data_IF_020378958488
#
_entry.id   IF_020378958488
#
_cell.length_a   1.000
_cell.length_b   1.000
_cell.length_c   1.000
_cell.angle_alpha   90.00
_cell.angle_beta   90.00
_cell.angle_gamma   90.00
#
_symmetry.space_group_name_H-M   'P 1'
#
loop_
_entity.id
_entity.type
_entity.pdbx_description
1 polymer ?
#
# COMPACT_ATOMS: atom_id res chain seq x y z
N UNK A 1 16.10 1.39 -2.39
CA UNK A 1 14.95 1.56 -1.81
C UNK A 1 13.57 0.78 -2.65
N UNK A 2 13.44 1.21 -4.08
CA UNK A 2 12.85 0.53 -4.81
C UNK A 2 12.46 -1.16 -5.09
N UNK A 3 13.74 -1.54 -4.69
CA UNK A 3 13.53 -3.42 -4.60
C UNK A 3 12.41 -3.62 -3.59
N UNK A 4 13.16 -3.00 -2.07
CA UNK A 4 12.26 -3.40 -0.38
C UNK A 4 10.91 -2.63 -0.53
N UNK A 5 10.00 -2.07 -1.91
CA UNK A 5 9.19 -1.55 -2.32
C UNK A 5 8.40 -2.31 -3.21
N UNK A 6 8.69 -2.65 -4.15
CA UNK A 6 8.60 -3.46 -5.49
C UNK A 6 8.60 -4.90 -5.28
N UNK A 7 9.72 -5.52 -5.02
CA UNK A 7 10.08 -6.85 -5.20
C UNK A 7 9.89 -7.51 -3.60
N UNK A 8 10.34 -7.26 -2.44
CA UNK A 8 10.05 -7.52 -0.98
C UNK A 8 8.88 -7.18 -0.97
N UNK A 9 8.03 -6.24 -1.60
CA UNK A 9 7.25 -6.00 -0.86
C UNK A 9 6.74 -5.69 0.86
N UNK A 10 7.52 -4.82 1.17
CA UNK A 10 7.39 -4.40 2.19
C UNK A 10 6.58 -3.32 3.20
N UNK A 11 5.03 -3.03 2.26
CA UNK A 11 4.17 -2.40 2.35
C UNK A 11 3.40 -3.19 2.73
N UNK A 12 3.63 -4.54 2.57
CA UNK A 12 2.54 -5.72 3.45
C UNK A 12 2.57 -5.49 4.73
N UNK A 13 3.70 -4.79 5.40
CA UNK A 13 3.94 -4.81 6.85
C UNK A 13 2.82 -3.44 7.60
N UNK A 14 2.09 -3.72 7.72
CA UNK A 14 1.52 -2.76 8.58
C UNK A 14 2.48 -1.65 9.28
N UNK A 15 3.19 -2.03 10.26
CA UNK A 15 3.96 -1.20 10.78
C UNK A 15 5.19 -0.69 10.03
N UNK A 16 5.69 -1.02 8.85
CA UNK A 16 6.49 -1.01 8.07
C UNK A 16 6.86 0.58 8.13
N UNK A 17 7.85 1.42 8.53
CA UNK A 17 8.11 2.40 8.55
C UNK A 17 8.76 3.18 7.84
N UNK A 18 9.29 5.00 7.60
CA UNK A 18 10.17 5.22 6.73
C UNK A 18 11.93 5.18 7.73
N UNK A 19 11.57 4.77 8.78
CA UNK A 19 12.62 4.38 9.64
C UNK A 19 13.24 3.05 9.32
N UNK A 20 12.24 2.29 9.10
CA UNK A 20 12.51 0.46 8.96
C UNK A 20 13.46 0.88 7.24
N UNK A 21 12.67 1.43 6.41
CA UNK A 21 13.27 1.70 4.98
C UNK A 21 15.11 2.26 5.07
N UNK A 22 15.08 3.44 5.51
CA UNK A 22 16.26 4.16 5.83
C UNK A 22 16.95 3.05 6.81
N UNK A 23 16.85 2.46 7.95
CA UNK A 23 18.07 1.74 8.20
C UNK A 23 18.43 0.15 7.30
N UNK A 24 17.33 -0.59 6.46
CA UNK A 24 17.67 -1.13 5.79
C UNK A 24 18.55 -1.03 4.41
N UNK A 25 18.46 0.23 3.98
CA UNK A 25 18.95 1.18 2.80
C UNK A 25 20.42 1.55 3.14
N UNK A 26 20.15 1.96 4.72
CA UNK A 26 22.02 2.47 5.34
C UNK A 26 21.77 3.73 5.07
N UNK A 27 20.34 4.51 5.36
CA UNK A 27 20.28 6.15 4.76
C UNK A 27 19.88 6.60 6.28
N UNK A 28 19.74 8.00 6.40
CA UNK A 28 19.12 8.83 7.14
C UNK A 28 17.44 9.01 6.79
N UNK A 29 16.71 9.56 7.76
CA UNK A 29 15.23 9.20 7.47
C UNK A 29 14.98 10.55 6.72
N UNK A 30 15.80 11.64 6.57
CA UNK A 30 15.99 12.99 5.99
C UNK A 30 16.34 12.68 4.54
N UNK A 31 16.85 12.00 4.40
CA UNK A 31 17.74 11.04 3.09
C UNK A 31 16.53 10.50 2.10
N UNK A 32 15.65 9.65 2.78
CA UNK A 32 14.39 8.37 2.50
C UNK A 32 13.29 9.87 1.80
N UNK A 33 13.47 10.34 2.49
CA UNK A 33 11.99 11.58 2.26
C UNK A 33 12.46 12.24 1.41
N UNK A 34 13.63 12.36 0.78
CA UNK A 34 14.33 13.77 -0.29
C UNK A 34 14.19 12.64 -1.64
N UNK A 35 14.64 11.52 -1.65
CA UNK A 35 14.66 11.01 -2.44
C UNK A 35 13.22 10.57 -2.74
N UNK A 36 12.37 9.95 -1.83
CA UNK A 36 10.89 9.80 -2.39
C UNK A 36 10.27 11.00 -3.22
N UNK A 37 10.47 12.39 -2.11
CA UNK A 37 9.70 13.66 -3.26
C UNK A 37 10.35 13.35 -3.95
N UNK A 38 11.92 13.59 -4.77
CA UNK A 38 12.44 14.02 -6.03
C UNK A 38 12.00 12.69 -7.42
N UNK A 39 12.52 11.19 -6.41
CA UNK A 39 12.33 10.13 -7.57
C UNK A 39 10.29 9.75 -7.59
N UNK A 40 9.69 9.51 -6.80
CA UNK A 40 8.27 9.49 -7.15
C UNK A 40 7.50 10.89 -6.71
N UNK A 41 8.10 11.87 -6.77
CA UNK A 41 7.10 13.03 -6.22
C UNK A 41 5.72 12.90 -5.61
N UNK A 42 6.23 12.63 -4.36
CA UNK A 42 5.19 11.66 -3.25
C UNK A 42 5.68 11.51 -1.86
N UNK A 43 5.09 11.81 -0.94
CA UNK A 43 5.74 10.93 0.01
C UNK A 43 5.72 9.80 0.26
N UNK A 44 6.47 9.42 1.31
CA UNK A 44 6.44 7.70 1.69
C UNK A 44 5.65 6.86 1.97
N UNK A 45 4.45 7.72 2.91
CA UNK A 45 3.48 6.60 2.83
C UNK A 45 1.95 6.95 2.12
N UNK A 46 2.24 8.02 1.09
CA UNK A 46 1.54 7.70 -0.24
C UNK A 46 2.08 6.42 -1.23
N UNK A 47 3.36 6.77 -1.37
CA UNK A 47 3.51 5.63 -2.03
C UNK A 47 3.69 4.28 -1.39
N UNK A 48 3.52 3.67 -0.38
CA UNK A 48 3.16 3.02 0.25
C UNK A 48 1.38 2.23 0.25
N UNK A 49 1.19 3.18 0.53
CA UNK A 49 -0.94 3.04 -0.05
C UNK A 49 -0.75 2.84 -1.31
N UNK A 50 -0.34 3.68 -2.27
CA UNK A 50 -0.62 3.25 -3.17
C UNK A 50 -0.27 1.69 -3.85
N UNK A 51 0.74 1.31 -3.22
CA UNK A 51 1.40 -0.21 -4.10
C UNK A 51 0.52 -1.39 -3.11
N UNK A 52 0.01 -1.00 -1.60
CA UNK A 52 -1.30 -1.44 -0.70
C UNK A 52 -2.57 -1.72 -1.72
N UNK A 53 -2.77 -0.51 -2.18
CA UNK A 53 -4.14 -0.28 -3.04
C UNK A 53 -3.87 -1.46 -4.13
N UNK A 54 -2.88 -1.22 -5.29
CA UNK A 54 -2.71 -1.92 -6.04
C UNK A 54 -2.88 -3.26 -5.94
N UNK A 55 -2.25 -3.90 -4.95
CA UNK A 55 -2.12 -5.28 -4.24
C UNK A 55 -3.82 -5.62 -4.02
N UNK A 56 -4.53 -4.87 -4.10
CA UNK A 56 -5.65 -5.09 -2.94
C UNK A 56 -6.94 -5.17 -4.39
N UNK A 57 -6.58 -4.48 -5.23
CA UNK A 57 -7.44 -4.45 -6.51
C UNK A 57 -6.93 -6.18 -7.35
N UNK A 58 -6.02 -6.15 -7.04
CA UNK A 58 -5.40 -7.79 -7.60
C UNK A 58 -6.09 -8.80 -6.79
N UNK A 59 -5.92 -9.00 -5.45
CA UNK A 59 -6.67 -9.63 -4.84
C UNK A 59 -7.95 -9.83 -4.90
N UNK A 60 -8.68 -8.36 -4.84
CA UNK A 60 -10.33 -8.12 -4.74
C UNK A 60 -10.47 -8.75 -6.35
N UNK A 61 -10.12 -8.60 -7.48
CA UNK A 61 -10.51 -9.12 -8.23
C UNK A 61 -10.23 -10.80 -9.01
N UNK A 62 -9.35 -11.31 -8.61
CA UNK A 62 -8.37 -12.40 -8.50
C UNK A 62 -9.00 -13.25 -7.93
N UNK A 63 -9.19 -13.17 -6.62
CA UNK A 63 -9.27 -14.33 -5.62
C UNK A 63 -11.36 -13.96 -5.05
N UNK A 64 -11.33 -15.12 -4.25
CA UNK A 64 -12.45 -15.07 -3.20
C UNK A 64 -12.37 -14.37 -1.79
N UNK A 65 -11.67 -14.09 -1.39
CA UNK A 65 -10.74 -13.49 -0.18
C UNK A 65 -12.27 -13.14 0.55
N UNK A 66 -12.06 -12.63 1.23
CA UNK A 66 -13.05 -11.58 1.99
C UNK A 66 -12.11 -10.11 1.89
N UNK A 67 -12.85 -9.32 1.91
CA UNK A 67 -12.05 -7.87 2.05
C UNK A 67 -11.29 -7.24 3.11
N UNK A 68 -11.96 -8.25 4.09
CA UNK A 68 -11.29 -8.45 5.74
C UNK A 68 -9.84 -8.62 5.81
N UNK A 69 -10.18 -9.73 4.98
CA UNK A 69 -8.45 -10.58 4.84
C UNK A 69 -8.10 -9.94 3.49
N UNK A 70 -8.39 -9.54 2.51
CA UNK A 70 -7.33 -8.70 1.44
C UNK A 70 -6.62 -7.06 2.25
N UNK A 71 -7.92 -6.62 3.49
CA UNK A 71 -7.26 -5.58 4.18
C UNK A 71 -5.86 -5.78 4.80
N UNK A 72 -5.58 -7.01 5.54
CA UNK A 72 -4.78 -7.59 6.50
C UNK A 72 -3.53 -8.00 5.88
N UNK A 73 -3.99 -9.00 4.67
CA UNK A 73 -2.87 -9.30 3.49
C UNK A 73 -2.31 -8.23 3.08
N UNK A 74 -2.20 -7.19 2.31
CA UNK A 74 -1.99 -6.09 1.79
C UNK A 74 -1.10 -4.84 2.61
N UNK A 75 -1.51 -5.36 4.41
CA UNK A 75 -0.47 -4.05 5.22
C UNK A 75 -1.67 -3.29 6.01
N UNK A 76 -2.82 -2.73 5.76
CA UNK A 76 -3.59 -1.98 6.72
C UNK A 76 -3.98 -2.54 8.21
N UNK A 77 -3.59 -1.75 8.92
CA UNK A 77 -3.97 -1.89 10.44
C UNK A 77 -5.55 -2.29 10.25
N UNK A 78 -6.17 -1.58 10.01
CA UNK A 78 -8.00 -1.43 9.96
C UNK A 78 -8.49 -1.30 8.81
N UNK A 79 -9.84 -1.86 9.36
CA UNK A 79 -11.05 -2.14 8.33
C UNK A 79 -11.34 -0.21 7.67
N UNK A 80 -11.11 0.67 8.58
CA UNK A 80 -11.84 1.74 8.16
C UNK A 80 -10.76 2.68 7.58
N UNK A 81 -9.07 2.36 7.83
CA UNK A 81 -7.84 2.79 7.36
C UNK A 81 -8.13 2.32 5.73
N UNK A 82 -8.09 1.09 5.56
CA UNK A 82 -8.38 0.49 4.42
C UNK A 82 -9.06 1.05 3.42
N UNK A 83 -10.69 1.15 3.92
CA UNK A 83 -12.03 1.54 3.17
C UNK A 83 -11.60 2.95 2.61
N UNK A 84 -11.37 3.57 3.88
CA UNK A 84 -10.72 5.62 3.48
C UNK A 84 -9.57 5.82 2.12
N UNK A 85 -9.05 4.71 2.34
CA UNK A 85 -7.29 5.23 1.48
C UNK A 85 -7.85 4.36 0.20
N UNK A 86 -8.41 2.90 0.23
CA UNK A 86 -9.27 2.58 -0.84
C UNK A 86 -9.71 3.31 -1.83
N UNK A 87 -10.86 3.82 -1.21
CA UNK A 87 -11.93 4.78 -1.90
C UNK A 87 -11.66 6.03 -2.31
N UNK A 88 -10.45 6.61 -1.18
CA UNK A 88 -9.85 7.88 -1.70
C UNK A 88 -8.84 7.56 -3.46
N UNK A 89 -8.06 6.60 -3.52
CA UNK A 89 -7.53 6.27 -4.19
C UNK A 89 -8.29 5.95 -5.96
N UNK A 90 -9.24 5.01 -5.37
CA UNK A 90 -9.61 4.45 -6.73
C UNK A 90 -11.26 4.97 -6.86
N UNK A 91 -11.64 6.04 -6.16
CA UNK A 91 -13.42 6.41 -6.53
C UNK A 91 -14.29 5.16 -5.79
N UNK A 92 -13.48 4.11 -5.31
CA UNK A 92 -14.77 3.09 -5.04
C UNK A 92 -14.40 2.64 -3.43
N UNK A 93 -15.39 2.31 -2.56
CA UNK A 93 -15.53 1.09 -1.59
C UNK A 93 -14.72 -0.02 -2.16
N UNK A 94 -13.93 -1.00 -1.48
CA UNK A 94 -13.40 -2.16 -1.89
C UNK A 94 -14.27 -3.33 -2.57
N UNK A 95 -15.80 -3.49 -1.40
CA UNK A 95 -16.68 -3.99 -2.31
C UNK A 95 -17.01 -4.11 -3.35
N UNK A 96 -17.63 -2.66 -3.15
CA UNK A 96 -18.08 -2.15 -4.97
C UNK A 96 -17.18 -2.26 -5.43
N UNK A 97 -16.07 -2.07 -5.74
CA UNK A 97 -15.23 -2.59 -6.83
C UNK A 97 -14.69 -4.07 -7.07
N UNK A 98 -15.05 -4.54 -6.13
CA UNK A 98 -15.14 -6.39 -6.56
C UNK A 98 -16.32 -6.60 -7.38
N UNK A 99 -17.43 -5.72 -7.37
CA UNK A 99 -18.29 -6.18 -7.94
C UNK A 99 -17.99 -5.75 -9.34
N UNK A 100 -17.65 -4.26 -9.64
CA UNK A 100 -17.27 -3.95 -11.22
C UNK A 100 -16.75 -4.57 -11.69
N UNK A 101 -15.78 -5.48 -11.10
CA UNK A 101 -14.86 -6.06 -12.08
C UNK A 101 -15.20 -7.84 -12.12
N UNK A 102 -15.94 -7.68 -11.21
CA UNK A 102 -16.35 -9.60 -11.74
C UNK A 102 -17.90 -9.66 -12.44
N UNK A 103 -18.53 -8.54 -12.93
CA UNK A 103 -19.72 -8.52 -13.99
C UNK A 103 -18.93 -8.41 -14.96
#
# INVERSE_FOLDING_TARGET
MEYLIFTEKVYQEPAYSRADLAKECGYSETIVSKVFNAHFQKSFPQVMNEQRVEEAKRLLAETKATVKTVSEEVGFNSMPSFNRVFKEITGYAPSAYRKSVKT
#
